data_IF_282188580320
#
_entry.id   IF_282188580320
#
_cell.length_a   1.000
_cell.length_b   1.000
_cell.length_c   1.000
_cell.angle_alpha   90.00
_cell.angle_beta   90.00
_cell.angle_gamma   90.00
#
_symmetry.space_group_name_H-M   'P 1'
#
loop_
_entity.id
_entity.type
_entity.pdbx_description
1 polymer ?
#
# COMPACT_ATOMS: atom_id res chain seq x y z
N UNK A 1 -4.82 -20.36 -34.61
CA UNK A 1 -3.72 -19.52 -34.52
C UNK A 1 -4.31 -19.28 -32.89
N UNK A 2 -4.13 -20.44 -31.67
CA UNK A 2 -4.55 -19.48 -30.38
C UNK A 2 -3.46 -19.14 -29.69
N UNK A 3 -3.61 -18.15 -29.83
CA UNK A 3 -2.49 -17.48 -28.87
C UNK A 3 -2.90 -17.70 -27.30
N UNK A 4 -1.87 -18.64 -27.00
CA UNK A 4 -1.69 -19.33 -24.84
C UNK A 4 -0.97 -17.88 -24.54
N UNK A 5 -2.00 -16.62 -24.16
CA UNK A 5 -1.18 -15.78 -22.98
C UNK A 5 -0.45 -16.28 -21.92
N UNK A 6 1.01 -16.38 -21.66
CA UNK A 6 1.60 -17.06 -20.65
C UNK A 6 1.09 -16.31 -20.05
N UNK A 7 0.20 -16.75 -18.67
CA UNK A 7 -0.22 -16.50 -17.55
C UNK A 7 1.09 -16.45 -16.31
N UNK A 8 1.66 -15.46 -16.30
CA UNK A 8 2.74 -15.31 -15.18
C UNK A 8 2.37 -15.72 -13.55
N UNK A 9 2.50 -17.36 -14.01
CA UNK A 9 2.49 -17.88 -12.64
C UNK A 9 2.89 -17.67 -11.42
N UNK A 10 2.87 -16.51 -10.42
CA UNK A 10 3.80 -16.21 -9.14
C UNK A 10 4.41 -17.28 -8.50
N UNK A 11 5.29 -17.46 -7.98
CA UNK A 11 6.26 -18.58 -7.85
C UNK A 11 5.69 -18.40 -6.09
N UNK A 12 5.82 -19.45 -5.17
CA UNK A 12 5.09 -19.76 -4.19
C UNK A 12 5.93 -18.51 -3.10
N UNK A 13 7.05 -18.16 -3.28
CA UNK A 13 7.99 -17.59 -2.58
C UNK A 13 7.53 -16.30 -2.87
N UNK A 14 6.79 -15.67 -4.12
CA UNK A 14 6.07 -14.50 -4.27
C UNK A 14 4.79 -14.29 -3.71
N UNK A 15 4.07 -15.09 -3.33
CA UNK A 15 3.05 -15.47 -2.76
C UNK A 15 3.00 -15.31 -0.77
N UNK A 16 4.05 -15.99 -0.53
CA UNK A 16 4.34 -15.71 0.46
C UNK A 16 5.14 -14.22 0.93
N UNK A 17 5.70 -13.81 0.20
CA UNK A 17 6.04 -12.57 0.93
C UNK A 17 4.55 -11.08 -0.19
N UNK A 18 4.35 -11.99 -0.59
CA UNK A 18 3.18 -10.85 -0.69
C UNK A 18 1.92 -10.85 0.21
N UNK A 19 1.65 -12.32 0.88
CA UNK A 19 1.23 -12.19 2.10
C UNK A 19 1.59 -11.60 3.17
N UNK A 20 2.67 -11.55 3.55
CA UNK A 20 3.29 -11.37 4.51
C UNK A 20 3.63 -9.58 4.34
N UNK A 21 3.63 -8.70 3.19
CA UNK A 21 3.45 -7.41 2.94
C UNK A 21 2.08 -6.96 3.41
N UNK A 22 0.42 -7.82 3.21
CA UNK A 22 -0.81 -7.46 3.64
C UNK A 22 -0.54 -7.84 5.04
N UNK A 23 -0.20 -8.51 5.27
CA UNK A 23 -0.33 -8.56 6.72
C UNK A 23 0.18 -7.37 7.68
N UNK A 24 1.27 -6.93 6.77
CA UNK A 24 2.08 -5.75 7.62
C UNK A 24 1.23 -4.84 7.61
N UNK A 25 1.03 -4.34 6.53
CA UNK A 25 -0.13 -3.04 5.54
C UNK A 25 -1.73 -3.05 6.84
N UNK A 26 -1.92 -4.14 6.89
CA UNK A 26 -3.26 -4.34 7.37
C UNK A 26 -3.18 -4.06 9.19
N UNK A 27 -1.81 -3.87 9.74
CA UNK A 27 -1.77 -3.47 11.00
C UNK A 27 -0.80 -2.13 11.17
N UNK A 28 -0.45 -2.01 9.88
CA UNK A 28 0.15 -0.24 10.28
C UNK A 28 -0.90 0.54 10.23
N UNK A 29 -0.73 1.75 10.46
CA UNK A 29 -1.79 2.63 10.70
C UNK A 29 -1.13 4.21 10.18
N UNK A 30 -1.97 5.10 9.47
CA UNK A 30 -1.48 6.17 8.48
C UNK A 30 -0.60 6.96 10.20
N UNK A 31 0.16 7.49 9.89
CA UNK A 31 0.54 8.64 11.25
C UNK A 31 -0.44 9.71 11.31
N UNK A 32 -1.36 10.10 10.04
CA UNK A 32 -1.93 11.82 9.93
C UNK A 32 -3.67 11.15 10.72
N UNK A 33 -4.17 10.44 10.25
CA UNK A 33 -5.55 9.70 10.66
C UNK A 33 -5.84 8.68 11.39
N UNK A 34 -4.18 7.79 11.51
CA UNK A 34 -4.50 6.88 12.61
C UNK A 34 -5.57 5.40 12.18
N UNK A 35 -5.89 5.41 10.80
CA UNK A 35 -6.78 4.35 10.32
C UNK A 35 -5.77 3.96 9.91
N UNK A 36 -5.99 2.46 9.45
CA UNK A 36 -5.44 1.00 8.47
C UNK A 36 -4.99 1.57 7.61
N UNK A 37 -3.57 1.17 7.18
CA UNK A 37 -2.99 1.34 5.71
C UNK A 37 -4.06 0.52 4.75
N UNK A 38 -3.68 -0.30 5.18
CA UNK A 38 -4.43 -1.36 4.05
C UNK A 38 -4.22 -1.78 3.10
N UNK A 39 -5.04 -1.98 2.13
CA UNK A 39 -5.28 -1.62 0.67
C UNK A 39 -5.15 -0.37 0.27
N UNK A 40 -4.57 0.70 1.28
CA UNK A 40 -5.11 1.89 0.42
C UNK A 40 -3.75 2.59 -0.41
N UNK A 41 -3.58 3.91 -1.23
CA UNK A 41 -2.50 4.27 -1.60
C UNK A 41 -1.81 5.24 -0.42
N UNK A 42 -0.60 4.16 0.06
CA UNK A 42 0.40 5.05 0.93
C UNK A 42 1.41 5.46 0.37
N UNK A 43 2.01 6.22 1.27
CA UNK A 43 4.00 6.64 0.77
C UNK A 43 4.58 6.05 2.51
N UNK A 44 5.91 5.78 2.65
CA UNK A 44 6.71 5.84 3.43
C UNK A 44 7.72 6.61 3.57
N UNK A 45 8.06 7.70 5.01
CA UNK A 45 8.77 8.75 4.84
C UNK A 45 9.21 8.76 6.45
N UNK A 46 10.66 8.60 6.18
CA UNK A 46 11.20 8.54 8.06
C UNK A 46 10.41 7.34 8.62
N UNK A 47 10.51 5.80 7.94
CA UNK A 47 9.95 4.88 8.16
C UNK A 47 8.39 4.88 8.60
N UNK A 48 7.98 6.19 8.47
CA UNK A 48 6.51 6.39 9.10
C UNK A 48 5.86 5.97 7.81
N UNK A 49 4.35 5.56 7.94
CA UNK A 49 3.39 5.60 6.61
C UNK A 49 2.31 6.41 6.92
N UNK A 50 2.06 7.04 5.41
CA UNK A 50 0.85 7.99 5.05
C UNK A 50 0.28 7.40 4.47
N UNK A 51 -1.54 7.82 3.77
CA UNK A 51 -1.96 7.69 2.91
C UNK A 51 -1.87 8.76 2.32
N UNK A 52 -1.67 8.07 0.23
CA UNK A 52 -1.45 9.30 -0.66
C UNK A 52 -2.58 10.88 -0.07
N UNK A 53 -3.86 10.03 0.16
CA UNK A 53 -5.00 11.03 0.62
C UNK A 53 -4.71 12.43 1.52
N UNK A 54 -4.48 11.56 2.78
CA UNK A 54 -4.14 12.49 4.18
C UNK A 54 -2.91 13.32 3.91
N UNK A 55 -1.63 13.00 3.13
CA UNK A 55 -0.36 14.21 2.38
C UNK A 55 -1.52 15.10 1.43
N UNK A 56 -2.17 14.61 0.52
CA UNK A 56 -2.86 15.87 -0.17
C UNK A 56 -3.85 16.76 0.46
N UNK A 57 -4.53 16.74 1.60
CA UNK A 57 -5.18 17.29 2.20
C UNK A 57 -3.95 18.11 2.95
N UNK A 58 -3.12 19.36 2.03
CA UNK A 58 -2.98 20.59 2.39
C UNK A 58 -3.83 21.25 2.38
N UNK A 59 -4.86 21.18 3.71
CA UNK A 59 -5.10 22.43 3.63
C UNK A 59 -4.20 23.56 3.38
N UNK A 60 -5.61 24.24 2.33
CA UNK A 60 -5.04 25.67 1.88
C UNK A 60 -4.58 26.17 2.98
N UNK A 61 -3.48 26.85 3.46
CA UNK A 61 -3.35 27.63 4.86
C UNK A 61 -4.04 28.89 4.60
N UNK A 62 -4.94 28.71 5.38
CA UNK A 62 -5.77 30.41 5.07
C UNK A 62 -5.10 31.66 6.02
N UNK A 63 -3.83 32.11 5.68
CA UNK A 63 -3.15 33.14 5.30
C UNK A 63 -4.40 34.31 5.89
#
# INVERSE_FOLDING_TARGET
MTTTITMNKMSSYEQQVMQEKRQKLARTRCRFCQEAIGDRKYVVFEERYFHVECLVQVKPIKN
#
